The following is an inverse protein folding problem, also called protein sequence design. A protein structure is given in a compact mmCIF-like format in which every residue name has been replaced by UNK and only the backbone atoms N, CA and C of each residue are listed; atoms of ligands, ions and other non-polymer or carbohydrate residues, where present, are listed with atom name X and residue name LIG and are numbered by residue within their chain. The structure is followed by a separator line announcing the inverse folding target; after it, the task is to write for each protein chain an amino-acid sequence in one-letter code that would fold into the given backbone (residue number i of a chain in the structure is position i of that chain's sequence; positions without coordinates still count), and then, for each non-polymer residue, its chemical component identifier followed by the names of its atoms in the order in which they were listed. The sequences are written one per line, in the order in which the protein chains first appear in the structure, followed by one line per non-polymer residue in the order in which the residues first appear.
data_IF_385060761850
#
_entry.id   IF_385060761850
#
_cell.length_a   1.000
_cell.length_b   1.000
_cell.length_c   1.000
_cell.angle_alpha   90.00
_cell.angle_beta   90.00
_cell.angle_gamma   90.00
#
_symmetry.space_group_name_H-M   'P 1'
#
loop_
_entity.id
_entity.type
_entity.pdbx_description
1 polymer ?
#
# COMPACT_ATOMS: atom_id res chain seq x y z
N UNK A 1 40.23 -2.02 3.55
CA UNK A 1 39.36 -0.15 3.91
C UNK A 1 38.88 -0.26 2.64
N UNK A 2 37.51 -0.47 2.07
CA UNK A 2 37.11 -0.01 0.42
C UNK A 2 37.08 1.44 0.63
N UNK A 3 37.29 1.88 -0.77
CA UNK A 3 37.07 3.17 -0.94
C UNK A 3 35.97 3.61 -1.20
N UNK A 4 35.10 4.81 -0.33
CA UNK A 4 33.69 5.34 -0.72
C UNK A 4 33.85 6.29 -1.63
N UNK A 5 34.93 5.99 -2.71
CA UNK A 5 35.44 7.01 -3.60
C UNK A 5 33.75 7.69 -4.42
N UNK A 6 33.18 8.12 -3.96
CA UNK A 6 32.22 9.31 -5.47
C UNK A 6 31.47 8.93 -5.58
N UNK A 7 30.26 8.33 -4.92
CA UNK A 7 28.93 8.49 -5.14
C UNK A 7 28.76 10.24 -5.99
N UNK A 8 29.18 11.01 -6.64
CA UNK A 8 28.60 11.87 -7.09
C UNK A 8 27.46 11.80 -7.41
N UNK A 9 26.29 12.70 -6.78
CA UNK A 9 25.27 12.56 -6.88
C UNK A 9 24.35 13.07 -8.38
N UNK A 10 24.92 12.19 -9.92
CA UNK A 10 24.30 12.62 -10.57
C UNK A 10 22.33 12.60 -10.30
N UNK A 11 22.24 13.79 -11.10
CA UNK A 11 20.81 14.13 -11.61
C UNK A 11 20.10 12.89 -11.87
N UNK A 12 20.25 11.77 -12.19
CA UNK A 12 19.60 10.62 -12.42
C UNK A 12 19.76 9.28 -10.75
N UNK A 13 20.54 9.79 -10.15
CA UNK A 13 20.37 9.03 -8.83
C UNK A 13 19.26 9.82 -7.98
N UNK A 14 19.27 11.39 -8.05
CA UNK A 14 18.77 12.21 -7.43
C UNK A 14 17.22 12.33 -7.95
N UNK A 15 16.28 12.03 -9.06
CA UNK A 15 15.68 11.51 -9.59
C UNK A 15 14.80 10.20 -9.58
N UNK A 16 15.56 9.24 -9.16
CA UNK A 16 15.56 8.05 -8.42
C UNK A 16 14.92 8.08 -7.20
N UNK A 17 15.59 8.55 -6.00
CA UNK A 17 15.37 8.68 -5.19
C UNK A 17 14.53 9.84 -4.39
N UNK A 18 13.90 11.00 -5.36
CA UNK A 18 12.80 11.31 -4.82
C UNK A 18 11.54 10.42 -5.82
N UNK A 19 11.53 9.90 -6.96
CA UNK A 19 10.78 8.50 -6.72
C UNK A 19 10.73 7.55 -5.87
N UNK A 20 11.82 7.09 -5.24
CA UNK A 20 11.48 6.62 -3.92
C UNK A 20 11.22 7.11 -3.18
N UNK A 21 11.41 7.69 -2.90
CA UNK A 21 10.63 8.60 -1.45
C UNK A 21 9.03 9.43 -1.40
N UNK A 22 8.53 9.65 -3.14
CA UNK A 22 7.41 9.54 -3.76
C UNK A 22 6.40 8.15 -3.43
N UNK A 23 6.84 6.68 -3.54
CA UNK A 23 6.49 5.90 -3.38
C UNK A 23 6.07 5.29 -1.77
N UNK A 24 7.83 5.80 -1.09
CA UNK A 24 7.44 5.21 0.38
C UNK A 24 6.09 6.54 0.85
N UNK A 25 5.62 7.54 0.64
CA UNK A 25 4.63 8.37 1.27
C UNK A 25 3.52 7.68 1.52
N UNK A 26 3.32 6.42 0.48
CA UNK A 26 1.98 5.83 0.66
C UNK A 26 2.11 5.21 1.66
N UNK A 27 3.18 4.15 2.36
CA UNK A 27 3.55 3.13 3.26
C UNK A 27 3.10 4.24 4.70
N UNK A 28 3.84 5.38 4.60
CA UNK A 28 3.97 6.66 5.71
C UNK A 28 2.76 6.94 6.00
N UNK A 29 2.16 7.27 5.34
CA UNK A 29 0.53 7.77 5.35
C UNK A 29 -0.46 6.87 5.99
N UNK A 30 -0.31 5.49 5.56
CA UNK A 30 -0.73 4.22 6.33
C UNK A 30 -0.70 3.94 7.34
N UNK A 31 0.61 3.83 7.87
CA UNK A 31 1.61 3.89 9.36
C UNK A 31 1.01 4.90 10.22
N UNK A 32 1.00 5.97 9.67
CA UNK A 32 0.14 7.21 10.26
C UNK A 32 -1.07 6.91 10.94
N UNK A 33 -1.90 6.68 9.60
CA UNK A 33 -3.00 6.31 10.09
C UNK A 33 -3.44 5.55 10.98
N UNK A 34 -2.77 4.69 11.27
CA UNK A 34 -2.99 3.32 11.30
C UNK A 34 -2.11 3.28 13.44
N UNK A 35 -1.43 4.40 13.31
CA UNK A 35 -0.55 4.73 14.72
C UNK A 35 -1.47 5.63 15.75
N UNK A 36 -2.69 6.21 15.44
CA UNK A 36 -3.45 6.98 16.10
C UNK A 36 -3.87 5.98 17.34
N UNK A 37 -3.50 6.45 18.21
CA UNK A 37 -3.93 5.74 19.62
C UNK A 37 -5.72 6.13 19.76
N UNK A 38 -5.95 7.86 19.77
CA UNK A 38 -6.92 7.99 20.13
C UNK A 38 -8.34 8.01 19.58
N UNK A 39 -7.74 7.62 18.07
CA UNK A 39 -8.85 7.64 16.86
C UNK A 39 -8.92 6.05 16.62
N UNK A 40 -10.60 5.77 16.05
CA UNK A 40 -10.59 4.24 15.94
C UNK A 40 -10.12 4.17 14.54
N UNK A 41 -9.42 3.70 14.48
CA UNK A 41 -8.68 3.36 13.17
C UNK A 41 -8.95 2.08 12.35
N UNK A 42 -9.88 1.12 12.74
CA UNK A 42 -10.20 -0.34 12.29
C UNK A 42 -11.12 0.16 11.03
N UNK A 43 -11.94 1.07 11.38
CA UNK A 43 -13.10 2.17 10.29
C UNK A 43 -12.26 2.60 9.13
N UNK A 44 -10.85 2.81 9.51
CA UNK A 44 -9.95 3.79 8.35
C UNK A 44 -9.36 2.41 7.52
N UNK A 45 -9.07 1.24 7.92
CA UNK A 45 -8.30 0.38 7.44
C UNK A 45 -8.44 0.01 6.00
N UNK A 46 -9.93 -0.76 5.90
CA UNK A 46 -10.21 -1.04 4.43
C UNK A 46 -9.61 0.42 3.26
N UNK A 47 -10.01 1.37 3.76
CA UNK A 47 -9.74 2.80 2.98
C UNK A 47 -8.41 2.93 2.19
N UNK A 48 -7.41 2.76 3.45
CA UNK A 48 -5.80 2.68 3.40
C UNK A 48 -5.47 1.28 2.94
N UNK A 49 -6.25 0.14 2.62
CA UNK A 49 -5.60 -0.97 2.16
C UNK A 49 -5.68 -0.40 0.55
N UNK A 50 -6.81 -0.30 0.41
CA UNK A 50 -7.39 0.14 -1.16
C UNK A 50 -6.52 1.08 -1.64
N UNK A 51 -6.23 2.28 -1.05
CA UNK A 51 -4.55 3.36 -1.65
C UNK A 51 -3.62 1.80 -1.35
N UNK A 52 -3.30 1.39 -0.74
CA UNK A 52 -1.58 0.51 -1.00
C UNK A 52 -1.77 -0.41 -2.04
N UNK A 53 -3.27 -1.00 -2.08
CA UNK A 53 -3.43 -1.74 -3.27
C UNK A 53 -2.92 -1.31 -4.46
N UNK A 54 -3.73 0.39 -5.20
CA UNK A 54 -3.61 1.14 -6.30
C UNK A 54 -2.13 1.50 -6.47
N UNK A 55 -1.06 1.99 -5.00
CA UNK A 55 0.23 2.07 -4.72
C UNK A 55 0.77 0.95 -5.30
N UNK A 56 0.80 -0.55 -4.99
CA UNK A 56 1.59 -1.73 -5.03
C UNK A 56 1.23 -2.28 -7.10
N UNK A 57 -0.16 -1.71 -7.35
CA UNK A 57 0.11 -1.99 -9.03
C UNK A 57 0.67 -1.17 -9.68
N UNK A 58 1.04 0.29 -9.46
CA UNK A 58 1.68 1.53 -9.97
C UNK A 58 3.30 0.99 -9.76
N UNK A 59 3.67 0.61 -8.52
CA UNK A 59 5.16 0.38 -8.36
C UNK A 59 5.46 -0.68 -9.14
N UNK A 60 4.94 -1.91 -8.91
CA UNK A 60 5.21 -3.42 -10.16
C UNK A 60 5.80 -2.99 -11.29
N UNK A 61 5.28 -1.83 -11.84
CA UNK A 61 5.14 -1.45 -13.76
C UNK A 61 6.64 -0.75 -13.64
N UNK A 62 7.18 -0.13 -12.72
CA UNK A 62 8.37 0.84 -12.16
C UNK A 62 9.58 0.54 -11.72
N UNK A 63 10.59 0.01 -12.75
CA UNK A 63 11.77 -0.33 -12.60
C UNK A 63 12.87 0.02 -11.26
N UNK A 64 12.48 1.31 -11.24
CA UNK A 64 13.06 1.73 -10.01
C UNK A 64 12.84 1.69 -8.81
N UNK A 65 11.52 0.72 -8.58
CA UNK A 65 10.99 0.18 -7.27
C UNK A 65 10.27 -1.41 -6.91
N UNK A 66 10.35 -1.79 -8.23
CA UNK A 66 9.87 -2.94 -8.36
C UNK A 66 10.50 -4.19 -7.42
N UNK A 67 11.62 -4.27 -7.39
CA UNK A 67 11.87 -5.44 -6.29
C UNK A 67 11.68 -5.04 -5.06
N UNK A 68 11.72 -3.87 -4.58
CA UNK A 68 11.53 -3.37 -3.17
C UNK A 68 9.90 -3.38 -3.10
N UNK A 69 9.24 -2.76 -4.07
CA UNK A 69 7.60 -3.11 -3.91
C UNK A 69 7.35 -4.73 -3.70
N UNK A 70 7.67 -5.82 -4.35
CA UNK A 70 7.64 -6.79 -4.41
C UNK A 70 7.89 -7.55 -2.69
N UNK A 71 8.97 -7.11 -2.24
CA UNK A 71 9.13 -7.76 -0.78
C UNK A 71 7.87 -6.82 0.20
N UNK A 72 7.64 -5.84 -0.39
CA UNK A 72 6.56 -4.97 0.36
C UNK A 72 5.12 -5.81 0.19
N UNK A 73 5.03 -5.76 -0.88
CA UNK A 73 3.68 -6.23 -1.49
C UNK A 73 3.55 -7.97 -0.60
N UNK A 74 4.72 -8.55 -0.47
CA UNK A 74 4.63 -9.90 0.14
C UNK A 74 4.50 -10.32 1.57
N UNK A 75 5.35 -9.01 2.10
CA UNK A 75 5.00 -9.02 3.72
C UNK A 75 3.61 -8.23 4.05
N UNK A 76 2.85 -7.50 3.02
CA UNK A 76 1.16 -6.52 3.46
C UNK A 76 0.57 -8.39 3.49
N UNK A 77 1.07 -8.86 1.68
CA UNK A 77 -0.15 -9.70 2.04
C UNK A 77 -0.21 -10.70 2.73
N UNK A 78 0.97 -11.25 3.56
CA UNK A 78 1.15 -12.61 4.57
C UNK A 78 0.44 -12.01 5.98
N UNK A 79 -0.09 -10.72 6.06
CA UNK A 79 -1.01 -10.50 6.55
C UNK A 79 -2.65 -10.41 6.86
N UNK A 80 -2.75 -9.60 5.17
CA UNK A 80 -3.79 -9.15 4.57
C UNK A 80 -4.16 -9.39 3.08
N UNK A 81 -3.71 -10.71 2.78
CA UNK A 81 -4.36 -11.61 1.82
C UNK A 81 -5.93 -11.85 2.45
N UNK A 82 -6.22 -12.18 3.07
CA UNK A 82 -8.03 -12.13 3.49
C UNK A 82 -7.85 -11.16 4.78
N UNK A 83 -8.83 -10.38 4.17
CA UNK A 83 -9.13 -8.59 5.36
C UNK A 83 -10.20 -9.88 6.58
N UNK A 84 -9.35 -9.24 7.48
CA UNK A 84 -10.44 -9.82 8.74
C UNK A 84 -11.60 -8.88 8.78
N UNK A 85 -12.81 -10.13 8.92
CA UNK A 85 -13.99 -9.23 9.15
C UNK A 85 -14.49 -7.90 9.91
N UNK A 86 -13.64 -8.31 11.10
CA UNK A 86 -13.72 -6.44 11.96
C UNK A 86 -13.65 -5.57 11.33
N UNK A 87 -12.82 -5.26 10.36
CA UNK A 87 -12.87 -4.00 9.45
C UNK A 87 -13.71 -4.04 8.53
N UNK A 88 -14.44 -4.86 8.36
CA UNK A 88 -15.98 -4.77 7.23
C UNK A 88 -16.78 -4.38 8.32
N UNK A 89 -16.74 -4.61 9.30
CA UNK A 89 -17.88 -4.17 10.54
C UNK A 89 -17.41 -2.92 10.90
N UNK A 90 -16.26 -2.50 11.09
CA UNK A 90 -15.56 -1.13 11.53
C UNK A 90 -16.00 -0.05 10.25
N UNK A 91 -15.88 -0.44 9.07
CA UNK A 91 -16.06 0.31 8.12
C UNK A 91 -17.79 0.57 8.00
N UNK A 92 -18.44 -0.35 8.01
CA UNK A 92 -19.56 -0.30 7.82
C UNK A 92 -20.33 0.54 9.03
N UNK A 93 -19.57 0.55 10.10
CA UNK A 93 -20.60 1.49 11.49
C UNK A 93 -19.82 2.79 11.49
N UNK A 94 -18.87 3.23 10.60
CA UNK A 94 -18.30 4.71 10.06
C UNK A 94 -19.47 5.20 9.39
N UNK A 95 -20.42 6.77 9.84
CA UNK A 95 -21.37 6.98 9.36
C UNK A 95 -21.12 7.71 8.37
N UNK A 96 -19.95 7.70 7.85
CA UNK A 96 -18.52 8.58 6.74
C UNK A 96 -18.86 7.75 5.51
N UNK A 97 -19.08 6.15 5.51
CA UNK A 97 -18.65 5.77 4.53
C UNK A 97 -20.60 4.96 4.27
N UNK A 98 -20.55 4.68 2.94
CA UNK A 98 -21.61 4.47 2.43
C UNK A 98 -21.95 2.78 2.84
N UNK A 99 -23.01 2.22 2.79
CA UNK A 99 -22.51 0.47 2.80
C UNK A 99 -22.30 -0.07 1.60
N UNK A 100 -23.01 0.51 0.50
CA UNK A 100 -22.42 0.28 -1.04
C UNK A 100 -20.79 0.56 -1.31
N UNK A 101 -20.65 0.95 -0.72
CA UNK A 101 -18.58 1.59 -0.53
C UNK A 101 -18.27 0.13 -0.45
N UNK A 102 -18.46 -0.65 0.65
CA UNK A 102 -17.49 -1.70 1.19
C UNK A 102 -17.55 -2.56 -0.06
N UNK A 103 -18.52 -3.32 -0.65
CA UNK A 103 -18.55 -4.08 -1.56
C UNK A 103 -17.37 -3.79 -2.74
N UNK A 104 -17.79 -2.27 -3.19
CA UNK A 104 -16.71 -1.57 -4.09
C UNK A 104 -15.11 -1.46 -3.75
N UNK A 105 -14.71 -1.23 -2.42
CA UNK A 105 -13.46 -1.39 -1.94
C UNK A 105 -12.89 -2.26 -1.88
N UNK A 106 -13.32 -3.92 -1.37
CA UNK A 106 -12.77 -5.13 -1.24
C UNK A 106 -13.24 -5.46 -2.63
N UNK A 107 -13.93 -5.46 -3.47
CA UNK A 107 -13.52 -6.13 -5.18
C UNK A 107 -12.70 -5.48 -5.90
N UNK A 108 -11.72 -3.81 -5.51
CA UNK A 108 -11.11 -3.06 -6.43
C UNK A 108 -9.47 -3.62 -5.28
N UNK A 109 -9.65 -3.93 -4.20
CA UNK A 109 -8.53 -4.48 -3.15
C UNK A 109 -8.27 -6.09 -3.82
N UNK A 110 -9.55 -6.82 -4.35
CA UNK A 110 -8.96 -8.38 -4.25
C UNK A 110 -8.41 -8.13 -6.07
N UNK A 111 -8.87 -7.37 -6.80
CA UNK A 111 -8.67 -6.85 -8.37
C UNK A 111 -6.87 -6.99 -8.36
N UNK A 112 -6.80 -5.73 -7.87
CA UNK A 112 -5.49 -5.16 -7.42
C UNK A 112 -4.64 -6.33 -7.58
N UNK A 113 -4.46 -6.91 -6.18
CA UNK A 113 -3.51 -8.27 -5.81
C UNK A 113 -3.90 -9.74 -6.49
N UNK A 114 -5.14 -10.25 -6.86
CA UNK A 114 -5.18 -11.73 -7.53
C UNK A 114 -6.05 -11.43 -8.85
N UNK A 115 -6.14 -10.33 -9.67
CA UNK A 115 -7.21 -10.33 -10.57
C UNK A 115 -6.05 -11.56 -11.94
N UNK A 116 -4.89 -11.91 -11.44
CA UNK A 116 -3.57 -13.16 -12.44
C UNK A 116 -3.97 -14.38 -12.04
N UNK A 117 -5.00 -14.73 -10.41
CA UNK A 117 -4.80 -16.06 -10.40
C UNK A 117 -6.51 -16.67 -10.62
N UNK A 118 -7.26 -15.81 -11.37
CA UNK A 118 -8.64 -16.36 -11.31
C UNK A 118 -9.10 -16.41 -12.45
N UNK A 119 -8.05 -16.29 -13.66
CA UNK A 119 -7.83 -16.65 -15.11
C UNK A 119 -7.27 -17.47 -15.63
N UNK A 120 -6.46 -18.44 -14.84
CA UNK A 120 -5.65 -19.99 -14.81
C UNK A 120 -6.41 -21.04 -14.49
#
# INVERSE_FOLDING_TARGET
MKQYDNYIINSAGIDNCEKICNALIYFNNATETFSHVYKPTSNQFIREAVNLAGAFSNFENADYVSYFAGFMKEKFLKYYSHIPHIYGIAFVLDPRFRLGSLEECLNYYYAAFFWSIANV
#
